data_IF_352525929804
#
_entry.id   IF_352525929804
#
_cell.length_a   1.000
_cell.length_b   1.000
_cell.length_c   1.000
_cell.angle_alpha   90.00
_cell.angle_beta   90.00
_cell.angle_gamma   90.00
#
_symmetry.space_group_name_H-M   'P 1'
#
loop_
_entity.id
_entity.type
_entity.pdbx_description
1 polymer ?
#
# COMPACT_ATOMS: atom_id res chain seq x y z
N UNK A 1 5.41 -50.86 -15.76
CA UNK A 1 6.27 -50.29 -16.13
C UNK A 1 6.34 -48.96 -15.18
N UNK A 2 7.46 -48.98 -14.43
CA UNK A 2 7.68 -48.19 -13.20
C UNK A 2 8.67 -47.20 -13.55
N UNK A 3 8.70 -45.98 -13.19
CA UNK A 3 9.82 -45.32 -12.60
C UNK A 3 9.88 -44.55 -11.73
N UNK A 4 10.59 -45.01 -10.69
CA UNK A 4 10.75 -44.37 -9.30
C UNK A 4 12.12 -43.34 -9.57
N UNK A 5 11.64 -42.07 -9.75
CA UNK A 5 12.77 -41.20 -9.47
C UNK A 5 12.97 -40.77 -8.08
N UNK A 6 14.00 -41.48 -7.28
CA UNK A 6 14.72 -40.63 -6.07
C UNK A 6 15.72 -40.03 -6.32
N UNK A 7 15.90 -38.81 -5.40
CA UNK A 7 16.56 -37.39 -5.74
C UNK A 7 16.52 -37.20 -4.10
N UNK A 8 17.84 -37.71 -3.16
CA UNK A 8 18.57 -37.28 -2.13
C UNK A 8 19.64 -36.24 -2.58
N UNK A 9 19.30 -35.42 -1.94
CA UNK A 9 20.64 -34.55 -1.92
C UNK A 9 20.73 -33.82 -0.20
N UNK A 10 21.06 -34.56 0.70
CA UNK A 10 21.65 -33.69 1.31
C UNK A 10 22.47 -32.94 1.78
N UNK A 11 22.81 -31.79 1.91
CA UNK A 11 23.86 -31.16 2.08
C UNK A 11 24.27 -30.52 3.68
N UNK A 12 25.31 -31.21 4.46
CA UNK A 12 25.80 -31.17 5.77
C UNK A 12 26.36 -29.35 5.68
N UNK A 13 26.32 -29.06 6.68
CA UNK A 13 27.72 -28.12 7.38
C UNK A 13 27.52 -26.67 6.74
N UNK A 14 27.84 -25.87 8.01
CA UNK A 14 28.54 -24.76 8.10
C UNK A 14 27.96 -24.47 9.76
N UNK A 15 28.45 -24.74 10.63
CA UNK A 15 29.15 -24.58 11.78
C UNK A 15 30.02 -23.50 11.88
N UNK A 16 29.51 -22.34 12.29
CA UNK A 16 30.08 -20.87 13.35
C UNK A 16 30.81 -20.10 12.49
N UNK A 17 30.22 -19.13 13.16
CA UNK A 17 31.07 -17.92 13.61
C UNK A 17 29.88 -16.81 14.57
N UNK A 18 30.23 -17.13 15.23
CA UNK A 18 29.77 -16.07 16.68
C UNK A 18 30.91 -15.27 16.43
N UNK A 19 30.66 -13.85 15.96
CA UNK A 19 31.56 -12.65 16.23
C UNK A 19 30.53 -11.39 16.93
N UNK A 20 31.63 -11.76 18.34
CA UNK A 20 31.23 -10.58 18.85
C UNK A 20 32.10 -9.33 18.12
N UNK A 21 30.64 -8.39 17.45
CA UNK A 21 31.34 -7.08 17.40
C UNK A 21 31.31 -6.06 18.07
N UNK A 22 31.69 -5.56 18.96
CA UNK A 22 32.11 -4.21 20.16
C UNK A 22 30.78 -3.04 19.55
N UNK A 23 30.33 -2.70 20.91
CA UNK A 23 29.86 -1.52 20.88
C UNK A 23 30.77 -0.74 21.03
N UNK A 24 30.08 0.09 19.97
CA UNK A 24 31.35 1.69 19.92
C UNK A 24 29.74 2.93 19.98
N UNK A 25 29.58 3.65 20.94
CA UNK A 25 28.84 4.50 21.63
C UNK A 25 29.67 5.53 21.22
N UNK A 26 29.55 6.03 19.73
CA UNK A 26 29.87 7.67 19.46
C UNK A 26 28.89 8.95 19.45
N UNK A 27 28.74 9.37 20.54
CA UNK A 27 28.40 10.64 20.28
C UNK A 27 28.58 11.44 19.64
N UNK A 28 27.45 11.80 18.96
CA UNK A 28 27.63 12.84 18.09
C UNK A 28 26.99 14.15 18.70
N UNK A 29 27.34 15.55 18.52
CA UNK A 29 26.80 16.70 19.35
C UNK A 29 25.85 17.25 17.91
N UNK A 30 25.13 17.93 19.26
CA UNK A 30 24.17 19.02 18.73
C UNK A 30 24.69 20.58 17.60
N UNK A 31 24.38 20.10 16.40
CA UNK A 31 24.82 21.50 15.63
C UNK A 31 23.39 22.54 15.45
N UNK A 32 23.62 23.08 16.24
CA UNK A 32 22.43 24.52 16.39
C UNK A 32 23.13 25.41 14.86
N UNK A 33 22.31 25.95 14.05
CA UNK A 33 22.30 26.69 13.23
C UNK A 33 21.60 26.73 11.69
N UNK A 34 20.78 27.41 11.09
CA UNK A 34 20.42 28.97 11.72
C UNK A 34 19.64 29.18 10.61
N UNK A 35 18.92 30.42 10.79
CA UNK A 35 18.18 30.93 9.80
C UNK A 35 18.96 32.00 8.43
N UNK A 36 18.52 31.49 7.80
CA UNK A 36 19.12 32.28 6.77
C UNK A 36 17.96 32.80 5.47
N UNK A 37 17.22 33.63 5.24
CA UNK A 37 17.45 34.61 3.90
C UNK A 37 16.89 34.29 2.99
N UNK A 38 15.41 34.29 2.89
CA UNK A 38 14.67 35.28 1.67
C UNK A 38 15.49 35.48 0.15
N UNK A 39 14.53 34.46 -0.91
CA UNK A 39 14.67 34.62 -2.41
C UNK A 39 13.42 34.38 -2.64
N UNK A 40 12.84 36.00 -3.06
CA UNK A 40 12.08 36.72 -4.07
C UNK A 40 12.03 36.42 -5.29
N UNK A 41 11.86 35.40 -5.91
CA UNK A 41 12.46 35.24 -7.80
C UNK A 41 11.22 35.92 -7.96
N UNK A 42 10.87 36.59 -9.06
CA UNK A 42 9.21 37.01 -9.68
C UNK A 42 9.19 36.47 -10.62
N UNK A 43 8.03 35.45 -10.49
CA UNK A 43 7.70 34.96 -12.00
C UNK A 43 7.05 35.22 -12.66
N UNK A 44 6.95 35.52 -14.20
CA UNK A 44 6.38 36.15 -14.88
C UNK A 44 4.93 35.42 -15.33
N UNK A 45 3.96 35.46 -15.45
CA UNK A 45 2.85 34.78 -15.60
C UNK A 45 3.04 34.19 -16.85
N UNK A 46 3.49 33.03 -17.02
CA UNK A 46 3.03 32.14 -18.18
C UNK A 46 1.88 31.35 -18.06
N UNK A 47 1.17 31.72 -19.18
CA UNK A 47 -0.41 31.30 -19.14
C UNK A 47 -0.14 30.07 -19.64
N UNK A 48 -0.10 28.98 -18.68
CA UNK A 48 -0.40 27.57 -18.71
C UNK A 48 -2.04 27.46 -19.63
N UNK A 49 -1.45 26.67 -20.35
CA UNK A 49 -3.34 26.18 -21.13
C UNK A 49 -4.12 25.45 -19.80
N UNK A 50 -4.84 26.25 -19.32
CA UNK A 50 -5.79 25.78 -18.05
C UNK A 50 -6.18 24.26 -18.33
N UNK A 51 -6.43 23.20 -17.19
CA UNK A 51 -6.69 22.38 -17.39
C UNK A 51 -8.03 22.09 -17.95
N UNK A 52 -8.25 20.98 -18.28
CA UNK A 52 -9.81 20.65 -18.97
C UNK A 52 -10.72 20.62 -17.90
N UNK A 53 -11.77 21.88 -18.32
CA UNK A 53 -13.00 22.08 -17.23
C UNK A 53 -13.97 20.68 -16.71
N UNK A 54 -14.13 20.57 -15.50
CA UNK A 54 -14.98 19.82 -15.15
C UNK A 54 -15.07 18.30 -14.66
N UNK A 55 -13.59 18.19 -14.38
CA UNK A 55 -13.36 16.79 -13.53
C UNK A 55 -13.48 17.38 -11.81
N UNK A 56 -14.83 17.30 -11.97
CA UNK A 56 -14.95 17.76 -9.97
C UNK A 56 -14.32 16.60 -9.41
N UNK A 57 -13.12 16.75 -9.24
CA UNK A 57 -12.58 15.90 -7.92
C UNK A 57 -13.05 16.65 -7.12
N UNK A 58 -14.15 15.66 -6.48
CA UNK A 58 -14.57 15.85 -4.92
C UNK A 58 -13.62 15.79 -3.97
N UNK A 59 -13.57 16.81 -3.12
CA UNK A 59 -12.14 16.93 -2.02
C UNK A 59 -12.01 15.74 -1.49
N UNK A 60 -10.70 15.42 -1.77
CA UNK A 60 -10.59 14.24 -0.77
C UNK A 60 -10.46 14.72 0.57
N UNK A 61 -11.47 15.00 1.33
CA UNK A 61 -11.51 15.17 2.59
C UNK A 61 -11.10 14.00 3.63
N UNK A 62 -10.10 14.64 4.18
CA UNK A 62 -9.20 13.15 5.01
C UNK A 62 -10.54 12.66 5.95
N UNK A 63 -11.59 12.91 6.02
CA UNK A 63 -12.78 12.66 6.86
C UNK A 63 -13.87 11.87 6.35
N UNK A 64 -13.08 11.55 5.24
CA UNK A 64 -14.39 10.15 5.17
C UNK A 64 -13.98 8.64 5.58
N UNK A 65 -15.20 8.11 6.26
CA UNK A 65 -14.99 7.33 7.22
C UNK A 65 -14.75 5.82 6.44
N UNK A 66 -14.62 5.50 5.17
CA UNK A 66 -14.93 4.43 4.39
C UNK A 66 -13.10 4.33 3.87
N UNK A 67 -12.59 5.71 3.43
CA UNK A 67 -11.00 5.74 2.99
C UNK A 67 -10.74 5.73 4.24
N UNK A 68 -11.02 5.63 5.71
CA UNK A 68 -9.69 5.85 6.91
C UNK A 68 -10.15 4.15 6.91
N UNK A 69 -11.17 3.76 7.07
CA UNK A 69 -11.20 2.17 7.42
C UNK A 69 -10.28 1.33 6.23
N UNK A 70 -10.38 1.83 5.15
CA UNK A 70 -9.26 1.24 4.06
C UNK A 70 -7.87 1.83 4.55
N UNK A 71 -7.74 2.72 5.02
CA UNK A 71 -6.13 3.33 5.85
C UNK A 71 -5.78 2.27 6.83
N UNK A 72 -6.25 2.03 7.56
CA UNK A 72 -6.07 1.00 8.78
C UNK A 72 -5.64 -0.43 8.16
N UNK A 73 -6.06 -0.86 7.14
CA UNK A 73 -5.35 -2.32 6.38
C UNK A 73 -4.36 -1.84 5.61
N UNK A 74 -3.58 -0.46 5.20
CA UNK A 74 -2.49 -0.30 4.72
C UNK A 74 -1.26 -0.78 5.66
N UNK A 75 -1.42 -0.72 7.10
CA UNK A 75 -0.24 -0.97 8.00
C UNK A 75 -0.21 -2.46 8.21
N UNK A 76 -1.17 -3.38 8.44
CA UNK A 76 -1.21 -5.11 8.70
C UNK A 76 -0.89 -5.46 6.96
N UNK A 77 -1.33 -5.04 6.11
CA UNK A 77 -0.86 -5.63 4.84
C UNK A 77 0.33 -5.61 4.28
N UNK A 78 1.21 -4.02 4.61
CA UNK A 78 2.67 -3.79 5.06
C UNK A 78 3.18 -4.54 5.10
N UNK A 79 2.45 -4.67 6.68
CA UNK A 79 3.53 -5.82 7.78
C UNK A 79 3.81 -6.93 7.67
N UNK A 80 2.66 -7.84 7.42
CA UNK A 80 2.67 -8.73 6.14
C UNK A 80 3.69 -9.22 5.03
N UNK A 81 3.58 -8.10 3.93
CA UNK A 81 4.18 -8.52 3.31
C UNK A 81 5.80 -8.24 3.35
N UNK A 82 6.23 -7.51 4.39
CA UNK A 82 7.40 -7.33 4.85
C UNK A 82 8.11 -8.95 5.48
N UNK A 83 7.25 -9.38 6.38
CA UNK A 83 7.48 -10.64 6.84
C UNK A 83 6.94 -11.96 5.88
N UNK A 84 6.23 -12.17 5.33
CA UNK A 84 5.84 -13.06 3.85
C UNK A 84 6.95 -13.03 2.74
N UNK A 85 7.12 -11.70 2.30
CA UNK A 85 7.25 -11.49 0.95
C UNK A 85 6.50 -11.49 -0.16
N UNK A 86 5.02 -11.68 0.27
CA UNK A 86 3.90 -11.93 -0.67
C UNK A 86 2.49 -11.24 0.28
N UNK A 87 1.59 -10.61 -0.65
CA UNK A 87 0.13 -10.16 0.11
C UNK A 87 -0.62 -11.51 0.23
N UNK A 88 -1.05 -11.01 1.87
CA UNK A 88 -1.85 -12.70 1.81
C UNK A 88 -3.08 -12.98 0.75
N UNK A 89 -3.52 -14.35 0.87
CA UNK A 89 -4.41 -15.20 -0.03
C UNK A 89 -5.43 -14.56 0.59
N UNK A 90 -5.74 -14.27 1.55
CA UNK A 90 -7.34 -13.78 2.24
C UNK A 90 -6.85 -12.79 3.08
N UNK A 91 -8.05 -11.54 3.21
CA UNK A 91 -7.69 -10.73 4.25
C UNK A 91 -7.82 -11.03 5.49
N UNK A 92 -8.45 -12.29 5.94
CA UNK A 92 -8.35 -12.37 7.24
C UNK A 92 -6.92 -12.67 7.92
N UNK A 93 -6.29 -13.02 6.94
CA UNK A 93 -4.80 -13.54 7.42
C UNK A 93 -4.12 -12.22 8.27
N UNK A 94 -4.38 -11.02 7.50
CA UNK A 94 -4.20 -9.96 8.44
C UNK A 94 -4.29 -10.36 10.13
N UNK A 95 -4.95 -10.72 10.45
CA UNK A 95 -5.26 -11.24 12.45
C UNK A 95 -4.13 -11.64 12.71
N UNK A 96 -3.45 -12.32 12.35
CA UNK A 96 -1.98 -12.70 12.35
C UNK A 96 -0.89 -11.82 12.66
N UNK A 97 -1.18 -10.67 12.29
CA UNK A 97 -0.31 -9.46 12.53
C UNK A 97 -0.21 -9.01 13.86
N UNK A 98 0.43 -8.65 14.89
CA UNK A 98 0.55 -8.44 15.79
C UNK A 98 -0.08 -7.08 15.76
N UNK A 99 -1.04 -7.00 16.65
CA UNK A 99 -1.41 -5.20 16.54
C UNK A 99 -2.60 -4.71 16.15
N UNK A 100 -3.22 -5.99 15.09
CA UNK A 100 -3.93 -5.49 14.06
C UNK A 100 -5.36 -6.42 13.51
N UNK A 101 -5.17 -7.37 15.14
CA UNK A 101 -6.34 -7.82 14.98
C UNK A 101 -7.93 -7.47 15.36
N UNK A 102 -8.03 -6.30 15.14
CA UNK A 102 -9.70 -5.44 15.45
C UNK A 102 -9.45 -4.91 13.72
N UNK A 103 -8.71 -4.58 13.46
CA UNK A 103 -8.29 -3.89 12.14
C UNK A 103 -9.56 -4.72 11.23
N UNK A 104 -9.24 -5.89 11.27
CA UNK A 104 -9.81 -7.67 10.61
C UNK A 104 -11.01 -7.97 10.94
N UNK A 105 -11.88 -7.85 12.19
CA UNK A 105 -12.86 -7.82 12.57
C UNK A 105 -14.08 -6.97 11.65
N UNK A 106 -13.32 -5.90 10.96
CA UNK A 106 -14.87 -5.21 10.75
C UNK A 106 -14.15 -4.80 9.10
N UNK A 107 -14.03 -5.95 8.18
CA UNK A 107 -13.86 -5.77 6.58
C UNK A 107 -15.14 -5.27 5.93
N UNK A 108 -15.86 -4.06 6.45
CA UNK A 108 -16.93 -3.88 5.19
C UNK A 108 -16.30 -2.00 5.67
N UNK A 109 -17.31 -1.68 4.70
CA UNK A 109 -17.12 -0.18 4.12
C UNK A 109 -18.42 0.37 5.08
N UNK A 110 -18.59 1.16 5.80
CA UNK A 110 -19.24 1.99 7.61
C UNK A 110 -20.15 2.58 6.02
N UNK A 111 -20.29 3.18 5.20
CA UNK A 111 -21.03 4.07 4.66
C UNK A 111 -22.31 3.00 3.80
N UNK A 112 -21.67 1.91 2.84
CA UNK A 112 -22.62 1.14 2.11
C UNK A 112 -22.99 -0.64 3.35
N UNK A 113 -22.07 -0.93 3.86
CA UNK A 113 -22.09 -1.60 5.06
C UNK A 113 -22.12 -3.23 4.39
N UNK A 114 -21.25 -3.12 3.21
CA UNK A 114 -21.04 -4.24 2.19
C UNK A 114 -19.82 -3.98 2.76
N UNK A 115 -19.21 -5.61 2.91
CA UNK A 115 -18.10 -6.37 2.83
C UNK A 115 -17.15 -5.03 1.55
N UNK A 116 -15.43 -5.37 2.07
CA UNK A 116 -14.48 -4.82 1.03
C UNK A 116 -14.38 -5.90 -0.04
N UNK A 117 -14.09 -5.56 -1.05
CA UNK A 117 -13.63 -6.61 -2.16
C UNK A 117 -12.11 -6.49 -2.30
N UNK A 118 -11.31 -7.91 -2.21
CA UNK A 118 -9.98 -8.02 -1.87
C UNK A 118 -10.23 -9.18 -3.26
N UNK A 119 -9.13 -8.75 -3.90
CA UNK A 119 -8.66 -9.20 -5.26
C UNK A 119 -7.04 -9.34 -5.15
N UNK A 120 -6.15 -9.73 -4.44
CA UNK A 120 -4.51 -9.91 -4.72
C UNK A 120 -3.65 -9.80 -5.89
N UNK A 121 -4.94 -10.88 -7.12
CA UNK A 121 -3.79 -10.31 -8.18
C UNK A 121 -4.36 -8.99 -9.33
N UNK A 122 -5.35 -8.44 -8.11
CA UNK A 122 -5.62 -7.13 -8.20
C UNK A 122 -5.83 -6.70 -9.83
N UNK A 123 -6.00 -5.35 -10.54
CA UNK A 123 -5.89 -4.69 -11.79
C UNK A 123 -5.02 -3.79 -12.00
N UNK A 124 -4.36 -3.65 -13.06
CA UNK A 124 -3.31 -2.23 -13.21
C UNK A 124 -3.93 -1.13 -13.38
N UNK A 125 -3.64 0.29 -12.98
CA UNK A 125 -3.71 1.08 -13.15
C UNK A 125 -2.82 1.88 -14.49
N UNK A 126 -3.03 1.80 -15.78
CA UNK A 126 -2.07 1.97 -16.70
C UNK A 126 -1.22 3.61 -16.36
N UNK A 127 -1.98 4.37 -16.44
CA UNK A 127 -1.35 5.24 -15.82
C UNK A 127 -0.55 5.95 -15.00
N UNK A 128 -0.27 4.84 -13.99
CA UNK A 128 0.49 4.91 -12.81
C UNK A 128 1.46 3.78 -11.77
N UNK A 129 1.54 2.33 -13.04
CA UNK A 129 2.12 0.97 -13.05
C UNK A 129 2.13 1.26 -11.38
N UNK A 130 0.26 1.02 -11.17
CA UNK A 130 0.01 0.91 -9.56
C UNK A 130 -1.22 -0.40 -9.96
N UNK A 131 -1.55 -1.35 -9.04
CA UNK A 131 -2.33 -2.27 -9.09
C UNK A 131 -3.44 -2.42 -7.78
N UNK A 132 -5.20 -2.22 -8.41
CA UNK A 132 -5.77 -1.68 -7.08
C UNK A 132 -6.25 -3.25 -6.33
N UNK A 133 -5.93 -3.41 -5.08
CA UNK A 133 -6.19 -4.68 -4.74
C UNK A 133 -7.01 -4.90 -4.04
N UNK A 134 -7.47 -3.91 -3.01
CA UNK A 134 -8.70 -3.62 -2.19
C UNK A 134 -9.56 -2.41 -2.49
N UNK A 135 -11.19 -2.64 -2.56
CA UNK A 135 -12.24 -1.82 -2.60
C UNK A 135 -13.25 -2.08 -2.23
N UNK A 136 -14.11 -0.95 -2.00
CA UNK A 136 -15.97 -0.66 -1.64
C UNK A 136 -16.45 -1.18 -2.84
N UNK A 137 -17.92 -2.34 -2.46
CA UNK A 137 -17.87 -3.20 -3.18
C UNK A 137 -19.22 -2.06 -4.26
N UNK A 138 -20.16 -1.03 -4.06
CA UNK A 138 -20.56 0.14 -4.27
C UNK A 138 -20.35 1.35 -3.99
N UNK A 139 -20.44 2.21 -5.05
CA UNK A 139 -20.27 3.95 -5.67
C UNK A 139 -21.34 4.70 -4.57
N UNK A 140 -20.60 4.66 -3.05
CA UNK A 140 -21.13 5.35 -2.20
C UNK A 140 -20.31 7.05 -1.85
N UNK A 141 -19.53 7.08 -2.07
CA UNK A 141 -19.21 8.95 -2.60
C UNK A 141 -19.74 9.36 -3.58
N UNK A 142 -20.96 9.70 -3.88
CA UNK A 142 -20.76 10.77 -5.03
C UNK A 142 -20.20 9.67 -6.59
N UNK A 143 -20.51 9.25 -6.69
CA UNK A 143 -20.44 8.58 -7.77
C UNK A 143 -18.65 8.00 -7.83
N UNK A 144 -17.75 8.10 -6.65
CA UNK A 144 -16.62 7.72 -6.37
C UNK A 144 -16.42 6.00 -5.18
N UNK A 145 -15.32 5.29 -6.12
CA UNK A 145 -14.74 4.56 -5.07
C UNK A 145 -13.53 4.61 -4.20
N UNK A 146 -14.03 4.08 -2.97
CA UNK A 146 -12.53 4.09 -2.69
C UNK A 146 -11.80 2.51 -2.81
N UNK A 147 -10.56 2.76 -2.97
CA UNK A 147 -9.77 1.37 -2.99
C UNK A 147 -7.92 1.50 -2.50
N UNK A 148 -7.42 0.90 -2.45
CA UNK A 148 -5.97 1.00 -1.82
C UNK A 148 -5.19 0.06 -2.98
N UNK A 149 -4.34 0.92 -3.50
CA UNK A 149 -3.57 0.50 -4.90
C UNK A 149 -1.86 0.25 -4.14
N UNK A 150 -1.49 -0.66 -4.37
CA UNK A 150 -0.17 -1.51 -4.44
C UNK A 150 0.77 -0.72 -5.57
N UNK A 151 2.08 -0.27 -5.59
CA UNK A 151 2.93 -0.09 -5.99
C UNK A 151 4.24 -1.40 -5.59
N UNK A 152 4.30 -2.37 -6.84
CA UNK A 152 5.01 -3.60 -6.47
C UNK A 152 6.70 -2.61 -6.06
N UNK A 153 7.49 -3.74 -5.20
CA UNK A 153 8.69 -3.31 -4.66
C UNK A 153 9.85 -3.28 -6.20
N UNK A 154 10.26 -2.51 -6.21
CA UNK A 154 11.70 -2.46 -7.19
C UNK A 154 13.13 -3.23 -6.58
N UNK A 155 14.01 -3.58 -6.78
CA UNK A 155 15.13 -4.52 -6.35
C UNK A 155 15.40 -3.63 -4.76
N UNK A 156 15.14 -4.23 -3.71
CA UNK A 156 15.35 -4.10 -2.25
C UNK A 156 14.13 -2.78 -1.56
N UNK A 157 13.77 -2.39 -2.70
CA UNK A 157 12.42 -0.91 -1.86
C UNK A 157 11.05 -1.94 -0.94
N UNK A 158 10.51 -1.15 -0.85
CA UNK A 158 9.25 -1.32 0.28
C UNK A 158 8.04 -1.81 -0.56
N UNK A 159 7.00 -2.31 -0.36
CA UNK A 159 5.99 -2.48 -1.05
C UNK A 159 5.36 -1.17 -0.62
N UNK A 160 4.54 -0.60 -1.75
CA UNK A 160 3.90 1.18 -1.24
C UNK A 160 2.20 0.51 -1.07
N UNK A 161 1.87 0.70 -0.32
CA UNK A 161 0.10 1.15 0.03
C UNK A 161 -0.52 2.46 0.02
N UNK A 162 -1.45 2.96 -1.32
CA UNK A 162 -1.84 3.90 -1.43
C UNK A 162 -3.59 3.82 -1.06
N UNK A 163 -4.22 4.84 0.00
CA UNK A 163 -5.67 5.14 -0.25
C UNK A 163 -5.49 5.75 -1.62
N UNK A 164 -6.83 5.96 -2.27
CA UNK A 164 -7.34 6.36 -3.90
C UNK A 164 -8.58 6.69 -3.74
N UNK A 165 -8.94 7.94 -4.52
CA UNK A 165 -10.80 7.52 -5.08
C UNK A 165 -10.71 7.19 -6.19
N UNK A 166 -11.61 6.16 -7.22
CA UNK A 166 -11.63 5.76 -8.53
C UNK A 166 -12.77 6.29 -8.48
N UNK A 167 -13.51 6.73 -10.36
CA UNK A 167 -14.60 6.76 -10.49
C UNK A 167 -15.10 5.54 -10.95
N UNK A 168 -16.67 5.43 -10.23
CA UNK A 168 -17.41 4.26 -10.73
C UNK A 168 -17.11 3.26 -12.27
N UNK A 169 -16.65 4.56 -13.59
CA UNK A 169 -16.41 3.61 -14.48
C UNK A 169 -15.02 3.00 -14.80
N UNK A 170 -14.50 2.91 -13.51
CA UNK A 170 -12.92 2.08 -13.82
C UNK A 170 -13.11 1.06 -13.18
N UNK A 171 -14.55 0.49 -12.74
CA UNK A 171 -14.82 -0.43 -11.98
C UNK A 171 -15.82 -1.70 -13.20
N UNK A 172 -16.36 -1.29 -13.57
CA UNK A 172 -17.01 -1.44 -15.04
C UNK A 172 -16.87 -2.92 -15.99
N UNK A 173 -15.59 -3.45 -15.67
CA UNK A 173 -14.57 -4.45 -16.74
C UNK A 173 -14.36 -5.01 -16.26
N UNK A 174 -14.84 -5.90 -14.72
CA UNK A 174 -14.39 -6.79 -14.14
C UNK A 174 -15.72 -8.15 -14.47
N UNK A 175 -15.67 -9.11 -15.42
CA UNK A 175 -16.19 -9.96 -15.14
C UNK A 175 -16.00 -10.94 -13.95
N UNK A 176 -17.40 -11.16 -13.23
CA UNK A 176 -17.51 -11.88 -12.10
C UNK A 176 -16.43 -13.35 -12.00
#
# INVERSE_FOLDING_TARGET
MKAETKSEHAIEGLAGRIGLMSLALAMLPAMMGGCAGQGRSGSMPTTRPGPPPDQKVAPITNTDPCAMRLHDLCGPLLLYFAANRQLPARLEQLQQVPGFQHVTAELRCPVSNLPYVYNPAGWLLPEKQQRVIIYDRAPAHDGMRWAITIEEPKEDQPLITKVIALPESRFTFQPR
#
